data_IF_481070822771
#
_entry.id   IF_481070822771
#
_cell.length_a   1.000
_cell.length_b   1.000
_cell.length_c   1.000
_cell.angle_alpha   90.00
_cell.angle_beta   90.00
_cell.angle_gamma   90.00
#
_symmetry.space_group_name_H-M   'P 1'
#
loop_
_entity.id
_entity.type
_entity.pdbx_description
1 polymer ?
#
# COMPACT_ATOMS: atom_id res chain seq x y z
N UNK A 1 -7.55 1.97 4.47
CA UNK A 1 -7.20 2.83 3.00
C UNK A 1 -9.03 3.19 2.37
N UNK A 2 -9.55 4.59 2.51
CA UNK A 2 -10.54 5.17 2.18
C UNK A 2 -10.81 5.50 0.77
N UNK A 3 -12.00 4.80 0.24
CA UNK A 3 -12.06 5.44 -1.22
C UNK A 3 -13.05 5.96 -1.61
N UNK A 4 -13.06 7.21 -2.14
CA UNK A 4 -14.07 8.27 -2.28
C UNK A 4 -14.40 8.20 -4.15
N UNK A 5 -15.56 8.44 -4.62
CA UNK A 5 -15.70 9.00 -5.89
C UNK A 5 -15.87 10.76 -5.83
N UNK A 6 -15.78 10.94 -6.78
CA UNK A 6 -16.42 12.50 -7.50
C UNK A 6 -16.21 12.51 -9.07
N UNK A 7 -17.05 14.20 -8.87
CA UNK A 7 -17.39 14.41 -10.61
C UNK A 7 -15.84 15.11 -11.09
N UNK A 8 -14.60 15.51 -10.24
CA UNK A 8 -13.77 15.98 -10.96
C UNK A 8 -12.61 15.63 -10.09
N UNK A 9 -11.14 15.37 -10.71
CA UNK A 9 -10.23 14.55 -10.06
C UNK A 9 -9.60 16.18 -9.17
N UNK A 10 -9.21 15.92 -7.64
CA UNK A 10 -9.18 17.19 -7.12
C UNK A 10 -7.53 17.65 -7.77
N UNK A 11 -6.22 16.08 -7.85
CA UNK A 11 -4.98 16.82 -8.27
C UNK A 11 -5.05 16.96 -9.69
N UNK A 12 -5.64 16.51 -10.58
CA UNK A 12 -5.54 16.86 -12.09
C UNK A 12 -4.33 15.78 -12.96
N UNK A 13 -3.43 15.43 -11.76
CA UNK A 13 -2.52 14.61 -12.34
C UNK A 13 -1.91 13.29 -11.81
N UNK A 14 -0.94 12.49 -12.69
CA UNK A 14 -0.80 11.00 -11.94
C UNK A 14 0.04 11.25 -10.83
N UNK A 15 0.17 11.82 -9.84
CA UNK A 15 1.02 11.63 -8.50
C UNK A 15 0.10 11.17 -7.31
N UNK A 16 0.58 11.52 -6.43
CA UNK A 16 0.97 11.39 -5.12
C UNK A 16 0.81 12.01 -4.09
N UNK A 17 -0.21 12.78 -3.48
CA UNK A 17 0.13 14.01 -2.78
C UNK A 17 0.38 13.73 -1.50
N UNK A 18 1.22 14.00 -0.57
CA UNK A 18 1.72 13.25 0.56
C UNK A 18 1.42 14.70 2.03
N UNK A 19 1.14 14.22 3.08
CA UNK A 19 0.75 15.12 4.05
C UNK A 19 2.21 15.37 4.60
N UNK A 20 3.03 16.18 4.48
CA UNK A 20 4.21 16.95 4.97
C UNK A 20 4.17 17.44 6.95
N UNK A 21 2.94 17.52 6.92
CA UNK A 21 2.56 18.36 8.27
C UNK A 21 2.96 17.06 9.58
N UNK A 22 2.76 15.54 9.19
CA UNK A 22 3.38 14.56 10.12
C UNK A 22 1.70 14.64 10.96
N UNK A 23 0.42 15.68 11.24
CA UNK A 23 -0.85 15.86 11.26
C UNK A 23 -1.98 14.90 11.07
N UNK A 24 -3.20 15.11 11.93
CA UNK A 24 -4.29 14.43 10.92
C UNK A 24 -4.46 12.80 10.72
N UNK A 25 -5.16 12.49 10.28
CA UNK A 25 -5.36 10.68 9.52
C UNK A 25 -4.73 10.67 8.41
N UNK A 26 -4.94 11.82 7.73
CA UNK A 26 -4.33 11.67 6.14
C UNK A 26 -3.02 11.31 6.23
N UNK A 27 -2.22 10.14 5.01
CA UNK A 27 -1.00 9.91 5.29
C UNK A 27 -0.90 10.65 3.41
N UNK A 28 -1.63 10.28 2.92
CA UNK A 28 -1.11 10.67 0.94
C UNK A 28 -2.71 10.09 0.65
N UNK A 29 -2.91 10.84 -0.36
CA UNK A 29 -4.03 11.01 -1.41
C UNK A 29 -3.60 10.58 -2.78
N UNK A 30 -3.77 9.51 -3.56
CA UNK A 30 -3.73 9.95 -5.11
C UNK A 30 -5.25 9.68 -5.71
N UNK A 31 -5.09 9.65 -6.91
CA UNK A 31 -6.49 9.81 -8.02
C UNK A 31 -6.20 8.69 -9.04
N UNK A 32 -6.37 6.95 -9.10
CA UNK A 32 -6.12 6.42 -9.67
C UNK A 32 -6.52 6.30 -10.97
N UNK A 33 -7.79 7.19 -11.54
CA UNK A 33 -8.55 7.23 -12.56
C UNK A 33 -7.83 8.52 -12.84
N UNK A 34 -6.68 9.24 -12.69
CA UNK A 34 -5.76 10.08 -13.71
C UNK A 34 -4.69 9.56 -13.97
N UNK A 35 -4.31 8.38 -13.71
CA UNK A 35 -3.34 7.42 -13.73
C UNK A 35 -3.57 6.43 -15.23
N UNK A 36 -4.95 5.85 -15.04
CA UNK A 36 -5.76 5.27 -15.95
C UNK A 36 -7.39 5.36 -15.80
N UNK A 37 -7.97 6.07 -17.22
CA UNK A 37 -8.95 5.98 -17.20
C UNK A 37 -10.18 5.26 -16.61
N UNK A 38 -9.64 3.53 -16.95
CA UNK A 38 -10.16 2.68 -16.54
C UNK A 38 -10.93 1.86 -15.02
N UNK A 39 -9.85 2.88 -14.13
CA UNK A 39 -10.37 3.10 -12.85
C UNK A 39 -11.96 3.54 -12.24
N UNK A 40 -12.55 4.37 -13.57
CA UNK A 40 -13.90 4.89 -12.58
C UNK A 40 -13.88 4.70 -14.06
N UNK A 41 -15.82 5.67 -13.61
CA UNK A 41 -16.75 5.10 -15.35
C UNK A 41 -16.53 6.70 -15.47
N UNK A 42 -16.69 6.61 -16.76
CA UNK A 42 -16.78 8.44 -17.53
C UNK A 42 -17.48 8.95 -16.99
N UNK A 43 -16.48 10.32 -16.69
CA UNK A 43 -17.28 11.74 -15.81
C UNK A 43 -17.33 11.30 -14.17
N UNK A 44 -16.48 10.57 -13.96
CA UNK A 44 -16.15 10.37 -12.50
C UNK A 44 -14.47 10.15 -12.16
N UNK A 45 -14.07 10.63 -11.28
CA UNK A 45 -12.67 10.15 -10.14
C UNK A 45 -12.66 9.31 -9.31
N UNK A 46 -11.66 8.16 -9.19
CA UNK A 46 -11.91 7.31 -7.88
C UNK A 46 -10.48 8.28 -6.92
N UNK A 47 -10.74 8.53 -5.92
CA UNK A 47 -9.71 8.95 -4.83
C UNK A 47 -9.51 8.00 -3.67
N UNK A 48 -8.13 7.55 -3.93
CA UNK A 48 -7.43 6.72 -2.94
C UNK A 48 -7.01 7.20 -1.95
N UNK A 49 -7.67 7.74 -0.88
CA UNK A 49 -6.93 7.77 0.63
C UNK A 49 -6.20 6.86 1.36
N UNK A 50 -5.18 7.02 1.53
CA UNK A 50 -4.45 6.32 2.36
C UNK A 50 -4.03 6.86 3.88
N UNK A 51 -4.56 5.83 4.90
CA UNK A 51 -4.25 6.04 6.34
C UNK A 51 -3.27 5.40 7.18
N UNK A 52 -2.44 5.94 8.52
CA UNK A 52 -1.66 4.73 9.15
C UNK A 52 -2.19 4.48 9.83
N UNK A 53 -1.92 3.17 10.56
CA UNK A 53 -2.26 2.71 11.84
C UNK A 53 -3.83 2.11 11.28
N UNK A 54 -4.84 1.44 12.16
CA UNK A 54 -5.69 0.65 12.55
C UNK A 54 -6.58 1.29 12.70
N UNK A 55 -8.01 2.20 11.79
CA UNK A 55 -9.11 3.11 12.06
C UNK A 55 -10.26 2.06 12.19
N UNK A 56 -10.71 2.03 13.27
CA UNK A 56 -12.09 1.30 12.92
C UNK A 56 -13.77 1.43 12.96
N UNK A 57 -13.62 2.56 13.41
CA UNK A 57 -14.71 3.77 13.24
C UNK A 57 -15.44 3.63 12.22
N UNK A 58 -16.18 4.11 12.14
CA UNK A 58 -17.67 3.95 10.99
C UNK A 58 -17.62 5.11 10.82
N UNK A 59 -17.33 6.78 11.65
CA UNK A 59 -16.90 8.18 11.32
C UNK A 59 -15.63 8.16 10.60
N UNK A 60 -14.69 7.43 10.39
CA UNK A 60 -13.15 7.62 9.84
C UNK A 60 -13.80 8.20 8.31
N UNK A 61 -14.32 7.77 7.61
CA UNK A 61 -14.88 8.67 6.04
C UNK A 61 -15.22 9.95 6.14
N UNK A 62 -15.95 10.18 7.39
CA UNK A 62 -16.31 11.30 7.45
C UNK A 62 -15.14 12.50 8.11
N UNK A 63 -14.44 12.00 8.59
CA UNK A 63 -13.44 12.73 9.53
C UNK A 63 -12.23 12.75 8.35
N UNK A 64 -12.03 12.09 7.96
CA UNK A 64 -11.08 11.76 6.44
C UNK A 64 -11.45 13.15 5.42
N UNK A 65 -13.01 13.33 4.93
CA UNK A 65 -13.22 14.23 4.71
C UNK A 65 -13.21 15.58 4.67
N UNK A 66 -13.24 15.78 6.01
CA UNK A 66 -13.24 16.89 6.78
C UNK A 66 -11.98 17.14 7.03
N UNK A 67 -10.67 17.03 7.14
CA UNK A 67 -9.49 17.13 6.70
C UNK A 67 -8.60 17.08 5.44
N UNK A 68 -9.59 16.76 4.34
CA UNK A 68 -9.28 17.03 2.76
C UNK A 68 -10.17 18.02 2.48
N UNK A 69 -10.93 18.84 3.26
CA UNK A 69 -11.59 19.84 3.09
C UNK A 69 -10.53 20.68 2.51
N UNK A 70 -9.67 21.43 4.18
CA UNK A 70 -8.87 21.74 4.25
C UNK A 70 -7.31 21.81 2.74
N UNK A 71 -7.14 20.74 2.19
CA UNK A 71 -6.13 20.47 1.41
C UNK A 71 -7.19 20.97 -0.42
N UNK A 72 -8.23 20.93 -0.82
CA UNK A 72 -9.11 20.48 -1.75
C UNK A 72 -9.95 21.52 -1.75
N UNK A 73 -10.51 22.19 -0.64
CA UNK A 73 -11.38 23.18 -0.51
C UNK A 73 -12.79 22.19 -0.51
N UNK A 74 -14.17 22.99 -1.10
CA UNK A 74 -15.53 22.63 -1.13
C UNK A 74 -15.63 21.47 -1.99
N UNK A 75 -15.30 21.37 -2.78
CA UNK A 75 -15.01 20.20 -3.81
C UNK A 75 -15.31 18.51 -3.05
N UNK A 76 -14.61 18.78 -2.11
CA UNK A 76 -14.63 17.56 -0.83
C UNK A 76 -15.84 17.34 -0.71
N UNK A 77 -16.95 18.21 -0.36
CA UNK A 77 -18.25 18.27 0.01
C UNK A 77 -19.17 17.12 -0.94
N UNK A 78 -18.93 17.14 -2.09
CA UNK A 78 -20.03 16.27 -3.27
C UNK A 78 -19.04 15.08 -3.20
N UNK A 79 -18.11 14.13 -3.01
CA UNK A 79 -17.54 13.60 -2.85
C UNK A 79 -18.20 12.23 -1.98
N UNK A 80 -18.61 11.06 -2.81
CA UNK A 80 -19.39 10.32 -2.30
C UNK A 80 -18.48 8.57 -1.69
N UNK A 81 -18.55 8.57 -0.84
CA UNK A 81 -17.81 7.91 0.26
C UNK A 81 -17.63 5.94 -0.43
N UNK A 82 -16.88 5.56 -1.39
CA UNK A 82 -17.23 4.31 -1.81
C UNK A 82 -17.22 2.85 -0.90
N UNK A 83 -15.63 3.09 -0.40
CA UNK A 83 -15.30 1.70 0.34
C UNK A 83 -14.32 2.11 1.94
N UNK A 84 -14.05 1.56 2.67
CA UNK A 84 -12.87 1.58 3.49
C UNK A 84 -12.43 0.05 3.94
N UNK A 85 -10.89 -0.18 3.20
CA UNK A 85 -10.33 -1.28 3.45
C UNK A 85 -9.24 -1.04 4.42
N UNK A 86 -9.45 -1.93 5.81
CA UNK A 86 -9.00 -2.30 7.25
C UNK A 86 -7.78 -3.36 6.54
N UNK A 87 -6.48 -2.89 6.44
CA UNK A 87 -5.26 -3.84 6.15
C UNK A 87 -4.24 -4.28 7.23
N UNK A 88 -4.66 -5.38 7.97
CA UNK A 88 -3.84 -5.51 9.05
C UNK A 88 -2.43 -5.58 9.04
N UNK A 89 -1.73 -6.28 8.24
CA UNK A 89 -0.57 -6.74 7.67
C UNK A 89 -0.04 -5.90 6.57
N UNK A 90 -0.13 -4.40 6.13
CA UNK A 90 0.09 -3.76 4.68
C UNK A 90 1.68 -4.01 4.56
N UNK A 91 2.74 -4.09 5.23
CA UNK A 91 4.21 -4.72 5.16
C UNK A 91 4.08 -5.09 6.04
N UNK A 92 5.57 -6.43 5.99
CA UNK A 92 6.44 -6.91 6.78
C UNK A 92 7.22 -5.94 7.72
N UNK A 93 7.09 -6.23 8.89
CA UNK A 93 8.34 -5.19 10.10
C UNK A 93 10.06 -5.65 9.80
N UNK A 94 10.15 -4.83 9.34
CA UNK A 94 12.29 -4.58 9.00
C UNK A 94 12.42 -3.66 9.86
N UNK A 95 12.49 -3.37 11.31
CA UNK A 95 13.03 -2.93 12.17
C UNK A 95 14.61 -2.65 11.81
N UNK A 96 16.03 -1.93 11.93
CA UNK A 96 16.92 -2.25 12.27
C UNK A 96 17.49 -3.07 13.00
N UNK A 97 18.17 -4.37 12.59
CA UNK A 97 18.61 -5.18 14.02
C UNK A 97 19.86 -4.35 14.38
N UNK A 98 20.24 -4.59 15.64
CA UNK A 98 21.55 -4.54 15.91
C UNK A 98 23.19 -5.54 15.45
N UNK A 99 22.38 -6.23 14.86
CA UNK A 99 23.52 -7.49 14.19
C UNK A 99 22.80 -7.93 13.13
N UNK A 100 22.83 -7.41 11.61
CA UNK A 100 22.79 -7.47 10.31
C UNK A 100 22.91 -8.58 9.59
N UNK A 101 23.52 -9.84 10.17
CA UNK A 101 24.08 -11.03 10.23
C UNK A 101 22.59 -12.08 9.86
N UNK A 102 22.16 -11.37 11.43
CA UNK A 102 21.06 -12.12 12.20
C UNK A 102 19.60 -12.47 10.90
N UNK A 103 19.80 -11.72 10.06
CA UNK A 103 18.50 -11.33 9.45
C UNK A 103 18.43 -11.95 8.25
N UNK A 104 18.51 -13.31 8.15
CA UNK A 104 17.91 -14.50 7.15
C UNK A 104 19.26 -15.57 7.56
N UNK A 105 19.18 -16.91 8.61
CA UNK A 105 20.11 -17.28 8.24
C UNK A 105 20.40 -18.51 6.68
N UNK A 106 21.51 -17.49 6.38
CA UNK A 106 22.16 -17.79 4.81
C UNK A 106 21.91 -16.90 3.76
N UNK A 107 21.31 -15.16 3.43
CA UNK A 107 20.99 -14.81 2.46
C UNK A 107 20.12 -15.34 1.28
N UNK A 108 19.78 -16.20 1.52
CA UNK A 108 19.15 -16.90 0.55
C UNK A 108 17.81 -16.27 -0.41
N UNK A 109 16.96 -15.31 0.36
CA UNK A 109 15.74 -14.56 0.00
C UNK A 109 14.63 -15.87 0.45
N UNK A 110 14.65 -16.72 1.19
CA UNK A 110 13.19 -17.21 1.13
C UNK A 110 13.30 -18.15 2.75
N UNK A 111 12.82 -18.68 3.42
CA UNK A 111 12.50 -19.71 4.23
C UNK A 111 12.96 -20.96 3.76
N UNK A 112 13.02 -21.91 4.35
CA UNK A 112 12.17 -23.43 4.44
C UNK A 112 12.11 -23.68 5.45
N UNK A 113 10.44 -24.94 5.83
CA UNK A 113 10.39 -24.95 7.16
C UNK A 113 9.98 -26.79 6.28
N UNK A 114 10.93 -27.91 6.44
CA UNK A 114 10.65 -28.90 6.41
C UNK A 114 10.79 -29.31 5.11
N UNK A 115 9.28 -29.57 4.10
CA UNK A 115 9.63 -29.31 2.59
C UNK A 115 8.98 -28.27 1.88
N UNK A 116 8.44 -27.23 2.68
CA UNK A 116 7.65 -25.97 2.53
C UNK A 116 9.35 -24.98 2.20
N UNK A 117 8.64 -24.67 0.99
CA UNK A 117 9.65 -23.14 0.62
C UNK A 117 8.73 -21.61 0.89
N UNK A 118 8.81 -20.93 1.78
CA UNK A 118 8.17 -19.78 1.79
C UNK A 118 9.02 -18.67 0.98
N UNK A 119 8.76 -17.88 0.27
CA UNK A 119 9.00 -16.90 -0.17
C UNK A 119 8.59 -15.39 -0.10
N UNK A 120 8.78 -14.42 -0.37
CA UNK A 120 8.02 -13.09 -0.52
C UNK A 120 8.77 -11.86 -0.09
N UNK A 121 8.18 -10.77 0.16
CA UNK A 121 8.92 -9.56 0.33
C UNK A 121 9.21 -9.30 1.80
N UNK A 122 8.94 -10.21 3.02
CA UNK A 122 9.37 -10.37 4.36
C UNK A 122 10.34 -11.30 4.63
N UNK A 123 11.00 -11.91 3.37
CA UNK A 123 12.28 -12.85 3.23
C UNK A 123 13.49 -11.86 2.74
N UNK A 124 12.91 -11.35 2.37
CA UNK A 124 14.06 -10.19 1.47
C UNK A 124 13.90 -8.56 2.17
N UNK A 125 13.32 -7.34 1.10
CA UNK A 125 13.16 -6.53 1.41
C UNK A 125 11.63 -5.71 1.34
N UNK A 126 10.79 -5.16 2.01
CA UNK A 126 9.60 -4.85 2.09
C UNK A 126 9.09 -3.93 0.93
N UNK A 127 9.14 -4.59 0.03
CA UNK A 127 8.87 -4.05 -1.56
C UNK A 127 8.41 -5.03 -2.98
N UNK A 128 7.82 -4.34 -3.60
CA UNK A 128 7.71 -5.42 -4.77
C UNK A 128 8.80 -5.89 -5.81
N UNK A 129 10.22 -5.44 -5.65
CA UNK A 129 11.54 -6.05 -6.30
C UNK A 129 11.80 -7.01 -5.21
N UNK A 130 11.79 -6.71 -3.96
CA UNK A 130 11.93 -7.72 -2.80
C UNK A 130 11.08 -9.31 -3.18
N UNK A 131 9.90 -9.07 -3.57
CA UNK A 131 8.74 -10.32 -3.74
C UNK A 131 9.36 -10.97 -5.01
N UNK A 132 9.69 -10.37 -5.87
CA UNK A 132 10.02 -10.63 -6.97
C UNK A 132 11.77 -11.73 -6.81
N UNK A 133 12.54 -10.68 -6.33
CA UNK A 133 13.86 -11.59 -6.40
C UNK A 133 13.58 -12.80 -4.85
N UNK A 134 12.78 -12.80 -4.38
CA UNK A 134 12.88 -13.68 -3.39
C UNK A 134 12.08 -15.12 -4.28
N UNK A 135 11.11 -14.70 -4.82
CA UNK A 135 10.59 -15.92 -5.96
C UNK A 135 11.33 -16.33 -6.74
N UNK A 136 12.45 -15.86 -7.45
CA UNK A 136 13.21 -16.00 -8.40
C UNK A 136 14.41 -17.15 -7.64
N UNK A 137 14.91 -16.42 -6.22
CA UNK A 137 15.86 -17.30 -5.75
C UNK A 137 15.11 -18.49 -5.44
N UNK A 138 13.78 -18.75 -4.61
CA UNK A 138 13.09 -19.98 -4.48
C UNK A 138 13.13 -21.07 -5.24
N UNK A 139 12.69 -20.21 -6.98
CA UNK A 139 12.40 -21.57 -7.78
C UNK A 139 13.59 -21.94 -8.01
N UNK A 140 14.98 -21.22 -8.34
CA UNK A 140 15.83 -21.35 -8.81
C UNK A 140 16.65 -22.74 -7.69
N UNK A 141 16.28 -22.44 -6.34
CA UNK A 141 16.74 -23.84 -5.15
C UNK A 141 16.22 -24.44 -5.11
N UNK A 142 14.83 -24.77 -5.15
CA UNK A 142 13.74 -25.43 -6.17
C UNK A 142 14.38 -26.75 -6.78
N UNK A 143 14.43 -25.89 -8.08
CA UNK A 143 14.94 -26.78 -9.27
C UNK A 143 16.37 -27.53 -9.06
N UNK A 144 17.25 -26.72 -8.41
CA UNK A 144 18.36 -27.54 -8.17
C UNK A 144 18.27 -28.50 -6.97
N UNK A 145 17.36 -28.61 -5.88
CA UNK A 145 17.12 -29.63 -4.62
C UNK A 145 16.51 -30.69 -6.18
N UNK A 146 15.82 -30.71 -7.11
CA UNK A 146 15.36 -31.63 -8.00
C UNK A 146 16.52 -32.44 -8.96
N UNK A 147 17.90 -31.57 -9.04
CA UNK A 147 19.02 -32.37 -10.33
C UNK A 147 18.71 -31.45 -11.46
N UNK A 148 17.88 -30.59 -11.21
CA UNK A 148 17.43 -29.57 -13.02
C UNK A 148 18.07 -28.56 -13.15
#
# INVERSE_FOLDING_TARGET
NVYYAADKSPLKEAIIALNGSSKGLVNNVCVPSDVSPLYAPEGKSLISVSLLGLHRDEHIPTEVKKELAAWFGEQVDGWQHLRTDIIKHALPEQAPKENPQNNTKEGKGFLKIDDIMICGDHTTSASIEGAIISGNQTAAALLKSMGK
#
